data_IF_213886401223
#
_entry.id   IF_213886401223
#
_cell.length_a   1.000
_cell.length_b   1.000
_cell.length_c   1.000
_cell.angle_alpha   90.00
_cell.angle_beta   90.00
_cell.angle_gamma   90.00
#
_symmetry.space_group_name_H-M   'P 1'
#
loop_
_entity.id
_entity.type
_entity.pdbx_description
1 polymer ?
#
# COMPACT_ATOMS: atom_id res chain seq x y z
N UNK A 1 54.53 41.73 41.48
CA UNK A 1 54.59 40.60 40.72
C UNK A 1 53.62 40.24 40.26
N UNK A 2 52.64 40.85 39.26
CA UNK A 2 51.23 40.42 38.41
C UNK A 2 51.25 39.42 37.35
N UNK A 3 50.78 38.55 37.81
CA UNK A 3 50.68 37.28 37.05
C UNK A 3 49.16 37.58 36.30
N UNK A 4 49.07 37.84 34.90
CA UNK A 4 47.80 37.73 34.00
C UNK A 4 47.80 36.11 33.91
N UNK A 5 46.54 35.70 33.84
CA UNK A 5 46.75 34.39 32.82
C UNK A 5 45.64 35.24 31.59
N UNK A 6 46.28 34.50 30.53
CA UNK A 6 46.42 34.11 29.27
C UNK A 6 45.95 33.03 29.47
N UNK A 7 44.15 32.91 28.52
CA UNK A 7 43.83 31.90 26.88
C UNK A 7 42.62 32.60 27.02
N UNK A 8 42.54 33.55 26.08
CA UNK A 8 41.19 33.42 25.18
C UNK A 8 41.60 32.73 24.03
N UNK A 9 40.63 31.33 24.03
CA UNK A 9 40.48 31.04 23.39
C UNK A 9 40.45 31.21 21.93
N UNK A 10 40.64 30.83 20.78
CA UNK A 10 40.49 31.37 19.30
C UNK A 10 38.97 30.58 19.17
N UNK A 11 37.82 30.97 18.70
CA UNK A 11 36.58 30.38 18.28
C UNK A 11 36.77 30.37 17.14
N UNK A 12 36.95 29.49 16.01
CA UNK A 12 36.79 29.94 14.43
C UNK A 12 35.77 30.31 14.03
N UNK A 13 35.70 31.38 13.19
CA UNK A 13 34.09 32.43 12.65
C UNK A 13 33.54 31.40 12.16
N UNK A 14 32.67 30.88 12.31
CA UNK A 14 31.53 29.54 11.59
C UNK A 14 30.61 30.33 10.55
N UNK A 15 31.42 30.41 9.46
CA UNK A 15 30.31 31.16 8.48
C UNK A 15 28.60 30.44 8.79
N UNK A 16 27.94 32.11 8.55
CA UNK A 16 26.55 31.88 8.18
C UNK A 16 25.40 31.00 7.43
N UNK A 17 24.71 30.64 8.33
CA UNK A 17 23.73 29.28 7.60
C UNK A 17 23.28 29.72 6.36
N UNK A 18 23.10 29.19 5.20
CA UNK A 18 22.71 29.65 3.90
C UNK A 18 20.75 29.95 4.22
N UNK A 19 20.23 31.06 3.76
CA UNK A 19 19.21 31.65 3.72
C UNK A 19 18.03 30.04 2.57
N UNK A 20 17.14 30.17 3.47
CA UNK A 20 16.15 29.00 2.58
C UNK A 20 15.68 29.41 1.61
N UNK A 21 15.67 30.46 0.63
CA UNK A 21 14.85 31.07 -0.64
C UNK A 21 16.16 30.71 -2.08
N UNK A 22 17.52 29.69 -1.63
CA UNK A 22 17.70 29.72 -2.68
C UNK A 22 17.22 27.99 -3.36
N UNK A 23 16.28 27.39 -3.21
CA UNK A 23 15.67 26.44 -3.46
C UNK A 23 14.81 26.46 -4.49
N UNK A 24 15.20 26.69 -5.97
CA UNK A 24 14.37 26.44 -6.81
C UNK A 24 12.77 25.54 -7.07
N UNK A 25 11.40 25.78 -6.84
CA UNK A 25 10.64 25.26 -6.56
C UNK A 25 10.31 24.21 -7.51
N UNK A 26 9.76 23.07 -6.72
CA UNK A 26 9.49 21.53 -7.53
C UNK A 26 8.60 21.78 -8.51
N UNK A 27 9.22 21.39 -9.82
CA UNK A 27 7.96 21.39 -11.14
C UNK A 27 7.36 19.88 -10.33
N UNK A 28 6.00 20.09 -10.24
CA UNK A 28 5.06 18.83 -10.05
C UNK A 28 4.84 18.14 -11.34
N UNK A 29 5.56 16.87 -11.31
CA UNK A 29 5.31 15.94 -12.34
C UNK A 29 3.48 15.91 -12.12
N UNK A 30 2.77 15.87 -14.00
CA UNK A 30 1.88 15.73 -13.68
C UNK A 30 1.94 14.38 -14.61
N UNK A 31 1.63 13.30 -13.39
CA UNK A 31 1.57 11.69 -14.19
C UNK A 31 -0.21 11.72 -15.09
N UNK A 32 -0.03 11.64 -16.41
CA UNK A 32 -0.97 11.12 -17.46
C UNK A 32 -1.05 9.73 -17.42
N UNK A 33 -1.87 8.98 -16.46
CA UNK A 33 -2.01 7.29 -16.81
C UNK A 33 -2.57 7.14 -18.53
N UNK A 34 -1.85 6.98 -19.34
CA UNK A 34 -1.88 6.48 -20.28
C UNK A 34 -0.91 5.38 -20.73
N UNK A 35 -0.91 3.92 -20.36
CA UNK A 35 0.05 3.14 -21.31
C UNK A 35 -0.48 1.85 -21.61
N UNK A 36 -0.70 1.80 -22.90
CA UNK A 36 -1.30 0.29 -23.46
C UNK A 36 0.42 -0.87 -23.33
N UNK A 37 -0.53 -2.15 -23.62
CA UNK A 37 -0.05 -2.91 -23.76
C UNK A 37 0.90 -4.23 -24.19
N UNK A 38 1.03 -5.24 -24.06
CA UNK A 38 1.90 -6.28 -24.55
C UNK A 38 1.30 -7.80 -24.03
N UNK A 39 0.54 -8.49 -24.35
CA UNK A 39 0.85 -9.42 -24.93
C UNK A 39 2.01 -10.87 -24.85
N UNK A 40 1.45 -11.80 -24.07
CA UNK A 40 1.95 -13.27 -24.95
C UNK A 40 1.47 -14.20 -25.23
N UNK A 41 1.29 -14.72 -26.67
CA UNK A 41 0.81 -15.79 -27.21
C UNK A 41 1.68 -17.26 -26.78
N UNK A 42 0.74 -18.15 -26.95
CA UNK A 42 1.11 -19.25 -27.19
C UNK A 42 0.19 -20.07 -28.13
N UNK A 43 0.54 -21.12 -29.26
CA UNK A 43 0.04 -21.18 -30.39
C UNK A 43 -0.66 -22.71 -30.56
N UNK A 44 -1.41 -23.61 -31.25
CA UNK A 44 -1.81 -24.73 -31.58
C UNK A 44 -3.56 -24.89 -31.17
N UNK A 45 -4.58 -25.54 -32.14
CA UNK A 45 -4.32 -25.74 -33.46
C UNK A 45 -5.44 -25.52 -34.41
N UNK A 46 -5.18 -25.26 -36.01
CA UNK A 46 -6.26 -25.46 -36.59
C UNK A 46 -6.48 -26.74 -37.22
N UNK A 47 -7.85 -27.27 -37.39
CA UNK A 47 -8.51 -28.19 -37.96
C UNK A 47 -10.01 -27.69 -38.47
N UNK A 48 -9.96 -27.70 -39.65
CA UNK A 48 -11.44 -27.43 -40.25
C UNK A 48 -11.86 -29.03 -40.78
N UNK A 49 -13.39 -29.12 -40.85
CA UNK A 49 -14.08 -29.77 -42.40
C UNK A 49 -15.42 -28.92 -42.06
N UNK A 50 -15.95 -27.81 -42.83
CA UNK A 50 -16.32 -28.33 -44.55
C UNK A 50 -17.89 -28.04 -44.10
N UNK A 51 -18.33 -27.65 -45.69
CA UNK A 51 -19.60 -26.79 -45.71
C UNK A 51 -20.92 -27.73 -45.91
N UNK A 52 -21.90 -27.19 -45.41
CA UNK A 52 -23.30 -27.26 -45.64
C UNK A 52 -24.33 -26.53 -45.12
N UNK A 53 -24.74 -25.56 -45.92
CA UNK A 53 -25.72 -24.70 -46.16
C UNK A 53 -26.86 -24.54 -45.18
N UNK A 54 -27.88 -22.79 -45.52
CA UNK A 54 -28.98 -22.50 -45.38
C UNK A 54 -29.70 -22.79 -44.35
N UNK A 55 -30.31 -21.12 -43.78
CA UNK A 55 -31.64 -20.55 -42.97
C UNK A 55 -32.82 -21.17 -42.71
N UNK A 56 -33.60 -21.21 -41.39
CA UNK A 56 -34.09 -19.58 -41.17
C UNK A 56 -33.86 -19.32 -39.78
N UNK A 57 -34.49 -18.01 -39.98
CA UNK A 57 -35.18 -16.99 -38.44
C UNK A 57 -35.24 -17.71 -37.66
N UNK A 58 -34.49 -17.57 -35.98
CA UNK A 58 -34.84 -18.37 -34.89
C UNK A 58 -34.70 -16.97 -34.00
N UNK A 59 -36.19 -16.20 -33.75
CA UNK A 59 -36.09 -14.46 -32.71
C UNK A 59 -35.33 -14.87 -31.75
N UNK A 60 -34.19 -14.11 -31.67
CA UNK A 60 -32.89 -13.84 -30.80
C UNK A 60 -33.37 -12.78 -29.93
N UNK A 61 -34.21 -13.28 -28.77
CA UNK A 61 -34.66 -12.39 -27.68
C UNK A 61 -33.63 -11.42 -27.23
N UNK A 62 -33.55 -10.32 -27.76
CA UNK A 62 -32.71 -9.00 -27.11
C UNK A 62 -32.64 -8.83 -25.85
N UNK A 63 -31.56 -9.72 -25.54
CA UNK A 63 -31.00 -9.05 -24.22
C UNK A 63 -30.04 -7.95 -23.84
N UNK A 64 -30.79 -6.89 -23.30
CA UNK A 64 -29.39 -5.74 -23.30
C UNK A 64 -28.69 -6.04 -21.58
N UNK A 65 -27.24 -5.41 -21.78
CA UNK A 65 -26.50 -5.42 -20.63
C UNK A 65 -25.71 -4.34 -20.08
N UNK A 66 -26.37 -3.48 -19.09
CA UNK A 66 -25.97 -2.30 -18.60
C UNK A 66 -24.94 -2.23 -17.64
N UNK A 67 -23.67 -1.77 -17.38
CA UNK A 67 -22.75 -1.26 -17.58
C UNK A 67 -22.02 -1.73 -16.02
N UNK A 68 -23.08 -2.34 -15.25
CA UNK A 68 -23.01 -2.55 -13.77
C UNK A 68 -23.74 -4.47 -13.75
N UNK A 69 -23.76 -5.45 -15.10
CA UNK A 69 -23.87 -6.40 -14.97
C UNK A 69 -25.40 -6.83 -14.93
N UNK A 70 -26.40 -6.05 -15.26
CA UNK A 70 -27.73 -6.29 -14.95
C UNK A 70 -28.37 -6.31 -16.51
N UNK A 71 -28.92 -7.28 -16.53
CA UNK A 71 -29.13 -8.02 -17.64
C UNK A 71 -30.29 -7.82 -17.89
N UNK A 72 -31.47 -6.88 -18.60
CA UNK A 72 -32.81 -7.21 -18.70
C UNK A 72 -33.22 -7.12 -20.08
N UNK A 73 -34.31 -8.58 -20.00
CA UNK A 73 -34.63 -9.06 -21.10
C UNK A 73 -36.19 -8.45 -21.10
N UNK A 74 -36.43 -8.74 -22.80
CA UNK A 74 -37.71 -7.94 -22.92
C UNK A 74 -38.87 -7.83 -22.74
N UNK A 75 -39.61 -8.68 -22.08
CA UNK A 75 -40.34 -9.22 -20.72
C UNK A 75 -40.66 -8.98 -19.75
N UNK A 76 -39.47 -7.82 -19.06
CA UNK A 76 -39.80 -6.99 -18.12
C UNK A 76 -39.46 -8.09 -16.75
N UNK A 77 -39.27 -9.00 -17.28
CA UNK A 77 -39.29 -10.10 -15.87
C UNK A 77 -37.09 -10.08 -15.29
N UNK A 78 -37.11 -9.53 -14.38
CA UNK A 78 -35.84 -9.51 -13.82
C UNK A 78 -35.38 -11.51 -13.32
N UNK A 79 -34.38 -11.69 -13.96
CA UNK A 79 -33.81 -13.09 -13.65
C UNK A 79 -32.77 -12.78 -12.38
N UNK A 80 -33.61 -13.17 -10.86
CA UNK A 80 -32.92 -12.29 -9.86
C UNK A 80 -31.86 -13.70 -9.95
N UNK A 81 -30.73 -13.93 -10.42
CA UNK A 81 -29.84 -14.67 -9.91
C UNK A 81 -28.90 -14.41 -8.66
N UNK A 82 -29.41 -14.44 -7.65
CA UNK A 82 -29.38 -14.82 -6.22
C UNK A 82 -27.65 -14.96 -6.28
N UNK A 83 -26.49 -14.47 -6.12
CA UNK A 83 -25.70 -15.12 -5.90
C UNK A 83 -25.67 -15.00 -4.25
N UNK A 84 -25.58 -16.00 -3.93
CA UNK A 84 -25.12 -16.50 -2.46
C UNK A 84 -23.82 -15.87 -1.69
N UNK A 85 -24.40 -14.84 -1.24
CA UNK A 85 -23.23 -14.01 0.04
C UNK A 85 -22.77 -15.15 0.81
N UNK A 86 -21.63 -15.90 0.56
CA UNK A 86 -21.07 -16.31 1.49
C UNK A 86 -21.29 -15.94 2.95
N UNK A 87 -22.18 -16.28 4.37
CA UNK A 87 -22.03 -15.98 5.36
C UNK A 87 -20.88 -16.24 5.81
N UNK A 88 -19.93 -14.74 5.97
CA UNK A 88 -18.41 -15.37 6.38
C UNK A 88 -18.53 -15.33 8.20
N UNK A 89 -17.90 -16.65 8.46
CA UNK A 89 -18.24 -16.46 10.65
C UNK A 89 -17.62 -15.40 10.98
N UNK A 90 -17.98 -15.12 12.61
CA UNK A 90 -17.94 -14.20 13.31
C UNK A 90 -16.29 -13.83 13.25
N UNK A 91 -15.18 -14.96 13.49
CA UNK A 91 -14.14 -14.72 13.39
C UNK A 91 -13.45 -14.61 11.87
N UNK A 92 -13.77 -14.65 10.98
CA UNK A 92 -13.75 -14.09 9.84
C UNK A 92 -13.74 -12.62 10.03
N UNK A 93 -15.10 -11.90 10.62
CA UNK A 93 -15.12 -10.83 10.53
C UNK A 93 -13.84 -10.06 11.21
N UNK A 94 -13.62 -10.86 12.26
CA UNK A 94 -12.43 -9.73 13.15
C UNK A 94 -11.23 -10.17 12.71
N UNK A 95 -11.45 -10.94 11.93
CA UNK A 95 -9.95 -11.30 11.31
C UNK A 95 -9.81 -9.94 10.13
N UNK A 96 -10.80 -9.78 9.46
CA UNK A 96 -10.76 -8.50 8.58
C UNK A 96 -10.81 -7.34 8.98
N UNK A 97 -11.57 -7.13 9.99
CA UNK A 97 -11.76 -5.60 10.52
C UNK A 97 -10.35 -5.47 11.29
N UNK A 98 -9.35 -6.36 11.79
CA UNK A 98 -7.84 -6.13 12.24
C UNK A 98 -7.03 -6.28 11.04
N UNK A 99 -7.31 -6.65 10.36
CA UNK A 99 -6.63 -6.54 8.87
C UNK A 99 -6.75 -5.28 8.25
N UNK A 100 -7.68 -4.54 8.43
CA UNK A 100 -8.76 -3.52 7.90
C UNK A 100 -7.62 -2.01 8.75
N UNK A 101 -7.86 -2.71 10.12
CA UNK A 101 -6.88 -1.72 10.72
C UNK A 101 -5.85 -1.13 10.38
N UNK A 102 -4.82 -2.82 10.08
CA UNK A 102 -3.71 -2.60 9.85
C UNK A 102 -3.18 -1.87 8.67
N UNK A 103 -4.38 -2.16 7.93
CA UNK A 103 -4.12 -1.63 6.09
C UNK A 103 -3.88 -0.05 5.96
N UNK A 104 -5.25 0.37 7.11
CA UNK A 104 -5.58 1.81 7.66
C UNK A 104 -4.25 2.59 8.09
N UNK A 105 -3.32 1.64 8.96
CA UNK A 105 -2.37 2.72 9.56
C UNK A 105 -1.43 2.79 8.52
N UNK A 106 -1.36 1.60 7.49
CA UNK A 106 -0.01 1.46 6.46
C UNK A 106 -0.44 3.01 5.37
N UNK A 107 -1.68 3.21 4.87
CA UNK A 107 -2.73 4.07 4.43
C UNK A 107 -2.14 5.65 5.03
N UNK A 108 -2.05 5.38 6.19
CA UNK A 108 -1.45 6.70 7.05
C UNK A 108 -0.29 7.27 7.19
N UNK A 109 1.30 5.88 7.36
CA UNK A 109 2.31 6.27 7.04
C UNK A 109 2.96 6.12 5.51
N UNK A 110 2.12 6.08 4.61
CA UNK A 110 2.76 5.98 3.11
C UNK A 110 3.23 4.43 3.03
N UNK A 111 3.27 3.86 3.77
CA UNK A 111 3.41 2.37 3.57
C UNK A 111 3.00 1.44 2.52
N UNK A 112 4.02 0.93 1.69
CA UNK A 112 3.51 -0.17 0.52
C UNK A 112 3.97 -1.63 1.11
N UNK A 113 3.50 -2.37 0.88
CA UNK A 113 4.53 -3.69 1.37
C UNK A 113 3.89 -5.06 0.73
N UNK A 114 5.09 -5.36 -0.31
CA UNK A 114 5.01 -6.74 -1.18
C UNK A 114 5.21 -7.90 -0.46
N UNK A 115 4.23 -8.86 -0.58
CA UNK A 115 4.93 -10.54 0.13
C UNK A 115 3.82 -11.05 0.63
N UNK A 116 4.18 -12.34 0.90
CA UNK A 116 3.58 -12.96 2.08
C UNK A 116 3.52 -13.40 3.39
N UNK A 117 2.66 -13.05 4.45
CA UNK A 117 3.03 -13.75 5.80
C UNK A 117 3.44 -11.82 6.65
N UNK A 118 3.09 -11.17 5.76
CA UNK A 118 3.76 -9.93 6.29
C UNK A 118 3.41 -9.04 7.73
N UNK A 119 4.67 -8.87 8.80
CA UNK A 119 3.88 -8.97 9.85
C UNK A 119 3.11 -6.97 10.13
N UNK A 120 2.84 -7.08 11.23
CA UNK A 120 1.99 -5.72 11.56
C UNK A 120 2.92 -4.78 11.77
N UNK A 121 2.96 -3.54 11.26
CA UNK A 121 3.72 -2.77 11.24
C UNK A 121 3.72 -2.18 13.35
N UNK A 122 4.54 -1.48 14.00
CA UNK A 122 4.74 -0.87 14.95
C UNK A 122 4.52 0.83 15.52
N UNK A 123 4.06 1.05 15.65
CA UNK A 123 3.44 2.73 16.26
C UNK A 123 4.47 3.22 17.03
N UNK A 124 5.20 2.32 17.75
CA UNK A 124 6.05 2.52 19.09
C UNK A 124 7.03 2.07 19.19
N UNK A 125 8.59 2.73 19.52
CA UNK A 125 9.27 1.62 20.08
C UNK A 125 9.26 0.54 21.33
N UNK A 126 8.26 1.14 22.64
CA UNK A 126 7.42 0.45 23.31
C UNK A 126 7.04 -1.24 22.92
N UNK A 127 6.07 -0.88 21.67
CA UNK A 127 5.50 -2.24 21.26
C UNK A 127 6.52 -3.33 21.21
N UNK A 128 7.94 -2.55 20.68
CA UNK A 128 9.20 -3.80 19.96
C UNK A 128 9.39 -4.67 21.80
N UNK A 129 9.59 -4.17 22.57
CA UNK A 129 9.92 -4.53 23.63
C UNK A 129 9.06 -5.34 24.22
N UNK A 130 7.60 -5.17 24.28
CA UNK A 130 6.33 -5.58 24.55
C UNK A 130 6.04 -7.45 23.73
N UNK A 131 6.07 -6.96 22.37
CA UNK A 131 5.59 -7.61 21.28
C UNK A 131 6.91 -8.82 20.58
N UNK A 132 8.07 -8.60 21.01
CA UNK A 132 9.40 -8.63 20.19
C UNK A 132 10.31 -8.93 21.37
N UNK A 133 10.02 -8.70 22.82
CA UNK A 133 11.39 -9.10 23.34
C UNK A 133 12.10 -8.33 23.21
N UNK A 134 12.31 -6.76 22.67
CA UNK A 134 13.60 -6.05 22.42
C UNK A 134 14.07 -4.96 24.15
N UNK A 135 15.33 -5.06 24.28
CA UNK A 135 15.65 -5.00 25.91
C UNK A 135 15.45 -3.23 25.95
N UNK A 136 14.83 -3.22 27.42
CA UNK A 136 14.69 -1.95 27.62
C UNK A 136 15.11 -1.12 27.27
N UNK A 137 16.97 -1.41 27.73
CA UNK A 137 17.94 -0.25 27.66
C UNK A 137 17.92 0.13 26.45
N UNK A 138 18.12 -0.19 25.53
CA UNK A 138 18.10 0.25 23.72
C UNK A 138 16.82 0.87 23.65
N UNK A 139 15.81 0.83 24.41
CA UNK A 139 14.62 1.40 23.84
C UNK A 139 14.66 3.10 24.59
N UNK A 140 15.31 2.95 25.91
CA UNK A 140 15.88 3.91 26.03
C UNK A 140 16.74 4.87 25.79
N UNK A 141 18.18 4.23 25.41
CA UNK A 141 19.02 5.05 24.68
C UNK A 141 18.30 5.58 22.75
N UNK A 142 17.32 5.12 22.74
CA UNK A 142 16.72 5.52 21.07
C UNK A 142 16.05 6.64 22.14
N UNK A 143 15.12 6.75 22.93
CA UNK A 143 14.49 7.76 23.57
C UNK A 143 15.40 9.20 23.62
N UNK A 144 16.37 8.67 24.90
CA UNK A 144 17.87 9.90 24.84
C UNK A 144 18.10 10.29 23.96
N UNK A 145 18.42 9.49 23.04
CA UNK A 145 18.60 10.44 21.81
C UNK A 145 17.64 11.39 21.02
N UNK A 146 16.55 11.48 21.55
CA UNK A 146 15.64 12.18 20.62
C UNK A 146 14.83 11.82 19.69
N UNK A 147 14.23 10.15 19.90
CA UNK A 147 13.75 9.37 18.25
C UNK A 147 12.55 9.03 19.62
N UNK A 148 11.26 9.96 19.41
CA UNK A 148 9.91 9.48 20.00
C UNK A 148 9.50 8.52 19.49
N UNK A 149 9.53 8.67 18.21
CA UNK A 149 8.44 7.58 17.13
C UNK A 149 9.43 7.14 16.43
N UNK A 150 9.24 5.83 15.42
CA UNK A 150 10.02 5.52 14.56
C UNK A 150 9.58 5.70 13.55
N UNK A 151 10.11 5.91 12.56
CA UNK A 151 10.06 6.28 11.30
C UNK A 151 9.34 5.33 10.46
N UNK A 152 8.65 5.93 9.06
CA UNK A 152 7.29 5.11 8.26
C UNK A 152 8.14 3.58 8.32
N UNK A 153 9.26 3.23 7.90
CA UNK A 153 10.12 2.64 7.32
C UNK A 153 10.18 1.68 8.14
N UNK A 154 10.57 2.03 9.29
CA UNK A 154 11.09 1.52 10.62
C UNK A 154 9.96 0.79 11.44
N UNK A 155 8.70 1.31 11.20
CA UNK A 155 7.61 0.81 11.85
C UNK A 155 7.96 -0.69 11.26
N UNK A 156 7.22 -0.93 9.84
CA UNK A 156 7.02 -2.00 9.19
C UNK A 156 8.56 -2.82 8.89
N UNK A 157 10.25 -2.17 9.15
CA UNK A 157 11.05 -3.15 8.71
C UNK A 157 11.34 -3.58 10.17
N UNK A 158 11.33 -3.29 11.50
CA UNK A 158 11.27 -3.59 12.59
C UNK A 158 10.96 -5.08 12.93
N UNK A 159 9.65 -4.86 12.71
CA UNK A 159 8.90 -5.97 12.79
C UNK A 159 9.16 -7.60 11.75
N UNK A 160 9.42 -6.90 10.48
CA UNK A 160 10.09 -8.10 9.55
C UNK A 160 11.37 -8.92 10.33
N UNK A 161 12.04 -7.72 10.39
CA UNK A 161 13.80 -8.46 10.93
C UNK A 161 13.43 -8.77 12.29
N UNK A 162 12.86 -8.56 12.99
CA UNK A 162 12.32 -9.86 14.56
C UNK A 162 11.85 -10.67 14.80
N UNK A 163 11.12 -10.96 13.58
CA UNK A 163 10.26 -12.31 13.15
C UNK A 163 11.20 -13.54 12.87
#
# INVERSE_FOLDING_TARGET
INKKPQNAIDVPNIKTEPKIDDFPPAKRRKHNSESENSENSEDSDNEYPDEAETKPASSKKASLTLLNGMTVNSDGSKDPKEKKKKKMSGEEKEAQLEQEKINHFRNLNKISVVGRRVPAPVATFDQLAKEHGVKDDLIENIKKCGYKEPTPIQMQAMPILLE
#
